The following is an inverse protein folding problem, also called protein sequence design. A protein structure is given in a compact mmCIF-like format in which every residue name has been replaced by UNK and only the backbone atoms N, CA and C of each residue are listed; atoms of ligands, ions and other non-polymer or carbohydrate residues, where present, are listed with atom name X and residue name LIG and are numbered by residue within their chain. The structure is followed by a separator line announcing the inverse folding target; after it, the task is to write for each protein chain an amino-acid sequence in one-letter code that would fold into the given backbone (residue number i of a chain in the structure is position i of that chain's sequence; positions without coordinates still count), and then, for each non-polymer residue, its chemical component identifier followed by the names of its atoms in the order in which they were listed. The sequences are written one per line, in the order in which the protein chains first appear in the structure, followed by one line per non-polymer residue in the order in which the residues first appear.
data_IF_972195581293
#
_entry.id   IF_972195581293
#
_cell.length_a   1.000
_cell.length_b   1.000
_cell.length_c   1.000
_cell.angle_alpha   90.00
_cell.angle_beta   90.00
_cell.angle_gamma   90.00
#
_symmetry.space_group_name_H-M   'P 1'
#
loop_
_entity.id
_entity.type
_entity.pdbx_description
1 polymer ?
#
# COMPACT_ATOMS: atom_id res chain seq x y z
N UNK A 1 7.09 -1.36 12.36
CA UNK A 1 7.00 -1.00 11.34
C UNK A 1 7.98 -1.72 10.17
N UNK A 2 8.04 -1.72 9.13
CA UNK A 2 8.94 -2.52 8.33
C UNK A 2 9.71 -1.08 7.37
N UNK A 3 11.07 -1.31 7.47
CA UNK A 3 12.01 -0.35 6.84
C UNK A 3 13.35 -1.15 6.38
N UNK A 4 14.03 -0.81 5.04
CA UNK A 4 15.07 -1.26 4.53
C UNK A 4 15.67 0.03 4.47
N UNK A 5 16.93 -0.37 3.76
CA UNK A 5 17.84 0.77 2.90
C UNK A 5 17.45 1.44 2.13
N UNK A 6 15.88 1.00 1.29
CA UNK A 6 15.98 1.74 0.10
C UNK A 6 13.89 2.00 0.23
N UNK A 7 13.68 1.19 1.41
CA UNK A 7 12.15 1.44 1.39
C UNK A 7 11.50 1.79 2.36
N UNK A 8 10.55 2.32 3.22
CA UNK A 8 10.12 2.92 4.12
C UNK A 8 8.49 2.67 4.40
N UNK A 9 7.75 1.99 5.07
CA UNK A 9 6.60 1.85 5.56
C UNK A 9 6.27 2.59 6.92
N UNK A 10 5.01 3.46 6.87
CA UNK A 10 4.69 4.20 7.69
C UNK A 10 3.27 4.40 7.86
N UNK A 11 2.83 4.61 9.08
CA UNK A 11 1.69 5.08 9.36
C UNK A 11 0.79 6.48 8.66
N UNK A 12 0.23 6.27 7.88
CA UNK A 12 -0.29 7.75 7.62
C UNK A 12 -0.64 8.58 8.44
N UNK A 13 0.12 10.19 8.49
CA UNK A 13 -0.26 10.87 9.21
C UNK A 13 -1.88 11.98 9.54
N UNK A 14 -2.63 12.01 8.71
CA UNK A 14 -3.76 11.72 8.37
C UNK A 14 -4.59 11.16 7.88
N UNK A 15 -4.59 9.98 8.34
CA UNK A 15 -5.67 8.38 8.27
C UNK A 15 -6.83 8.62 7.70
N UNK A 16 -7.05 8.10 6.86
CA UNK A 16 -9.20 7.94 6.20
C UNK A 16 -9.48 6.95 7.05
N UNK A 17 -8.77 5.98 6.95
CA UNK A 17 -9.17 4.66 7.63
C UNK A 17 -8.56 4.08 8.70
N UNK A 18 -9.17 3.23 9.96
CA UNK A 18 -8.68 2.82 11.43
C UNK A 18 -7.26 2.39 11.13
N UNK A 19 -6.84 1.58 9.96
CA UNK A 19 -5.48 0.96 9.41
C UNK A 19 -5.26 1.72 8.55
N UNK A 20 -4.37 2.66 7.94
CA UNK A 20 -3.63 3.35 6.76
C UNK A 20 -2.02 3.35 6.97
N UNK A 21 -1.47 2.43 6.04
CA UNK A 21 0.06 2.55 6.16
C UNK A 21 0.44 2.43 4.27
N UNK A 22 1.17 3.55 4.84
CA UNK A 22 1.87 3.94 3.41
C UNK A 22 3.64 3.71 3.46
N UNK A 23 3.80 2.16 2.09
CA UNK A 23 4.99 2.07 1.53
C UNK A 23 5.55 2.98 0.49
N UNK A 24 6.67 3.70 0.75
CA UNK A 24 7.27 4.30 0.00
C UNK A 24 8.70 3.78 -0.57
N UNK A 25 9.20 4.17 -1.72
CA UNK A 25 11.07 3.96 -1.66
C UNK A 25 11.47 5.60 -1.27
N UNK A 26 12.91 5.24 -0.41
CA UNK A 26 13.40 6.36 -0.07
C UNK A 26 13.55 7.14 -1.22
N UNK A 27 14.47 6.67 -2.58
CA UNK A 27 14.37 7.04 -3.35
C UNK A 27 13.19 7.71 -4.31
N UNK A 28 13.45 9.05 -5.11
CA UNK A 28 12.14 9.07 -5.85
C UNK A 28 11.82 8.41 -6.72
N UNK A 29 11.21 7.76 -7.45
CA UNK A 29 10.22 7.29 -8.09
C UNK A 29 9.08 8.10 -8.28
N UNK A 30 8.68 8.29 -9.65
CA UNK A 30 7.40 9.04 -10.02
C UNK A 30 6.02 8.96 -9.67
N UNK A 31 5.81 7.38 -10.06
CA UNK A 31 4.76 6.58 -10.22
C UNK A 31 5.25 5.25 -10.63
N UNK A 32 3.86 4.52 -10.38
CA UNK A 32 4.31 2.54 -10.93
C UNK A 32 4.13 2.89 -12.15
N UNK A 33 3.83 3.52 -13.04
CA UNK A 33 3.62 3.92 -15.19
C UNK A 33 4.90 4.65 -15.11
N UNK A 34 5.59 5.53 -14.10
CA UNK A 34 6.74 6.45 -14.43
C UNK A 34 7.89 5.80 -13.39
N UNK A 35 9.07 5.13 -13.91
CA UNK A 35 9.90 4.47 -12.91
C UNK A 35 10.79 5.53 -12.91
N UNK A 36 11.02 6.61 -13.45
CA UNK A 36 11.90 7.14 -13.72
C UNK A 36 13.63 6.51 -13.81
N UNK A 37 14.25 6.28 -13.16
CA UNK A 37 15.61 5.92 -13.02
C UNK A 37 16.01 4.56 -11.97
N UNK A 38 15.08 4.42 -11.26
CA UNK A 38 14.59 3.09 -10.58
C UNK A 38 14.43 1.97 -11.70
N UNK A 39 15.14 0.72 -10.70
CA UNK A 39 15.69 -0.69 -11.13
C UNK A 39 14.86 -1.88 -10.78
N UNK A 40 14.65 -2.35 -11.74
CA UNK A 40 13.79 -3.76 -11.55
C UNK A 40 14.01 -4.27 -9.94
N UNK A 41 15.13 -4.20 -9.03
CA UNK A 41 15.27 -4.99 -7.57
C UNK A 41 14.70 -3.35 -7.00
N UNK A 42 14.57 -2.08 -6.89
CA UNK A 42 14.23 -1.25 -6.05
C UNK A 42 12.26 -1.85 -5.81
N UNK A 43 11.51 -2.23 -7.72
CA UNK A 43 10.44 -2.48 -7.33
C UNK A 43 10.33 -3.80 -6.30
N UNK A 44 11.28 -5.22 -7.12
CA UNK A 44 11.12 -6.27 -6.08
C UNK A 44 11.02 -5.69 -4.77
N UNK A 45 11.92 -4.88 -3.98
CA UNK A 45 12.08 -4.71 -2.39
C UNK A 45 10.86 -3.38 -1.97
N UNK A 46 10.37 -2.79 -3.14
CA UNK A 46 9.12 -2.25 -2.80
C UNK A 46 7.98 -3.17 -2.76
N UNK A 47 7.50 -3.92 -3.68
CA UNK A 47 6.49 -5.18 -3.33
C UNK A 47 6.99 -6.22 -2.03
N UNK A 48 8.07 -6.42 -1.66
CA UNK A 48 8.56 -7.60 -1.42
C UNK A 48 7.91 -6.56 0.17
N UNK A 49 8.35 -5.27 0.56
CA UNK A 49 7.85 -4.56 2.08
C UNK A 49 6.59 -4.45 2.15
N UNK A 50 5.68 -4.29 0.78
CA UNK A 50 4.42 -4.38 0.85
C UNK A 50 3.52 -5.73 0.74
N UNK A 51 4.32 -6.40 0.73
CA UNK A 51 3.64 -8.25 1.13
C UNK A 51 3.58 -8.49 2.50
N UNK A 52 5.01 -7.62 3.51
CA UNK A 52 5.21 -8.18 4.43
C UNK A 52 4.14 -7.12 5.01
N UNK A 53 3.95 -6.05 5.01
CA UNK A 53 2.81 -5.11 5.92
C UNK A 53 1.77 -5.60 5.40
N UNK A 54 1.15 -5.66 4.37
CA UNK A 54 0.04 -6.45 3.95
C UNK A 54 -0.29 -7.87 5.11
N UNK A 55 0.47 -8.92 4.99
CA UNK A 55 0.07 -9.59 5.90
C UNK A 55 0.36 -9.47 7.57
N UNK A 56 1.08 -8.90 7.42
CA UNK A 56 0.69 -8.44 9.37
C UNK A 56 -0.98 -7.86 9.28
N UNK A 57 -1.35 -6.84 8.69
CA UNK A 57 -2.85 -6.34 8.68
C UNK A 57 -3.72 -7.42 8.23
N UNK A 58 -3.63 -8.41 7.16
CA UNK A 58 -4.30 -9.41 7.32
C UNK A 58 -4.44 -10.22 8.11
N UNK A 59 -3.20 -10.63 9.14
CA UNK A 59 -3.56 -11.71 10.22
C UNK A 59 -4.24 -10.94 11.12
N UNK A 60 -3.79 -9.56 11.36
CA UNK A 60 -5.25 -8.90 12.65
C UNK A 60 -5.84 -8.60 12.41
N UNK A 61 -6.83 -8.33 11.32
CA UNK A 61 -8.05 -8.04 10.82
C UNK A 61 -8.45 -8.98 9.55
N UNK A 62 -7.85 -9.58 9.51
CA UNK A 62 -8.66 -10.59 8.64
C UNK A 62 -8.79 -10.67 7.13
N UNK A 63 -8.64 -9.45 6.74
CA UNK A 63 -8.45 -8.26 5.28
C UNK A 63 -7.57 -7.40 5.38
N UNK A 64 -6.94 -6.65 4.01
CA UNK A 64 -6.62 -5.68 3.95
C UNK A 64 -7.11 -5.39 2.15
N UNK A 65 -7.23 -3.94 1.97
CA UNK A 65 -6.44 -3.56 0.68
C UNK A 65 -5.32 -3.04 0.47
N UNK A 66 -4.97 -3.19 -0.55
CA UNK A 66 -3.73 -2.52 -1.54
C UNK A 66 -3.74 -2.07 -2.32
N UNK A 67 -3.26 -1.33 -2.75
CA UNK A 67 -3.44 -0.11 -3.37
C UNK A 67 -2.72 0.55 -4.11
N UNK A 68 -2.26 1.37 -5.24
CA UNK A 68 -1.38 2.74 -5.47
C UNK A 68 -2.09 3.72 -6.35
N UNK A 69 -1.71 4.86 -6.23
CA UNK A 69 -3.18 5.86 -7.06
C UNK A 69 -2.10 6.21 -8.52
N UNK A 70 -2.65 7.04 -9.69
CA UNK A 70 -2.14 7.00 -10.80
C UNK A 70 -2.79 8.17 -11.29
N UNK A 71 -1.82 9.23 -11.71
CA UNK A 71 -2.85 10.53 -12.50
C UNK A 71 -3.03 11.21 -11.55
N UNK A 72 -4.71 12.09 -11.84
CA UNK A 72 -5.18 12.56 -10.88
C UNK A 72 -5.46 11.96 -9.22
N UNK A 73 -5.60 10.41 -9.16
CA UNK A 73 -5.96 10.63 -7.75
C UNK A 73 -4.10 10.20 -7.19
N UNK A 74 -3.22 10.43 -8.03
CA UNK A 74 -1.76 10.35 -7.41
C UNK A 74 -1.48 12.04 -6.90
N UNK A 75 -1.58 12.41 -5.55
CA UNK A 75 -1.76 13.78 -5.13
C UNK A 75 -0.09 13.84 -5.26
N UNK A 76 0.73 12.95 -4.49
CA UNK A 76 2.10 13.50 -4.57
C UNK A 76 2.69 12.55 -5.60
N UNK A 77 3.66 13.24 -6.58
CA UNK A 77 4.15 12.60 -7.38
C UNK A 77 5.68 11.93 -7.10
N UNK A 78 5.32 10.95 -6.27
CA UNK A 78 6.15 9.80 -5.26
C UNK A 78 5.27 8.73 -5.38
N UNK A 79 5.91 7.99 -5.61
CA UNK A 79 5.30 6.10 -5.89
C UNK A 79 5.30 6.62 -4.82
N UNK A 80 3.96 5.53 -3.85
CA UNK A 80 3.65 5.29 -2.61
C UNK A 80 2.43 4.17 -2.74
N UNK A 81 2.60 3.26 -2.31
CA UNK A 81 1.22 1.98 -1.94
C UNK A 81 0.30 1.83 -0.47
N UNK A 82 -0.67 1.80 -0.40
CA UNK A 82 -1.32 2.26 0.99
C UNK A 82 -1.48 0.76 1.08
N UNK A 83 -1.35 0.67 2.30
CA UNK A 83 -2.08 -0.61 2.83
C UNK A 83 -3.02 -0.37 3.77
N UNK A 84 -4.21 -0.81 3.77
CA UNK A 84 -5.41 -0.30 4.20
C UNK A 84 -6.19 -1.23 4.82
N UNK A 85 -7.15 -1.21 6.08
CA UNK A 85 -8.23 -1.76 6.71
C UNK A 85 -9.29 -0.89 6.99
N UNK A 86 -10.33 -1.25 6.45
CA UNK A 86 -11.20 0.46 6.49
C UNK A 86 -12.60 -0.01 7.50
N UNK A 87 -12.03 -0.96 8.36
CA UNK A 87 -13.14 -1.47 9.64
C UNK A 87 -14.70 -1.75 9.58
N UNK A 88 -14.89 -2.60 7.71
CA UNK A 88 -15.53 -3.21 7.93
C UNK A 88 -16.04 -4.31 8.65
N UNK A 89 -17.12 -5.11 8.73
CA UNK A 89 -17.05 -6.65 9.35
C UNK A 89 -17.13 -7.64 7.56
N UNK A 90 -16.81 -8.69 8.13
CA UNK A 90 -17.04 -9.43 7.14
C UNK A 90 -18.14 -9.43 6.23
N UNK A 91 -19.03 -9.57 6.58
CA UNK A 91 -20.67 -9.44 6.19
C UNK A 91 -20.83 -8.29 5.55
N UNK A 92 -20.04 -6.81 5.67
CA UNK A 92 -19.82 -6.06 4.52
C UNK A 92 -19.05 -6.25 3.49
N UNK A 93 -17.85 -6.98 3.97
CA UNK A 93 -16.98 -6.88 2.55
C UNK A 93 -17.36 -8.07 1.76
N UNK A 94 -18.37 -8.54 2.42
CA UNK A 94 -18.69 -10.02 1.02
C UNK A 94 -19.77 -9.46 0.60
N UNK A 95 -20.66 -8.55 1.30
CA UNK A 95 -22.11 -7.94 0.35
C UNK A 95 -21.67 -6.71 -0.76
N UNK A 96 -20.03 -5.71 -0.70
CA UNK A 96 -19.24 -5.62 -1.68
C UNK A 96 -18.37 -6.16 -2.39
N UNK A 97 -17.94 -6.73 -2.28
CA UNK A 97 -17.24 -7.72 -3.14
C UNK A 97 -17.35 -9.26 -3.53
N UNK A 98 -17.66 -9.97 -2.44
CA UNK A 98 -18.13 -11.30 -2.92
C UNK A 98 -19.57 -11.81 -3.89
N UNK A 99 -19.65 -11.32 -4.85
CA UNK A 99 -20.78 -11.62 -5.83
C UNK A 99 -19.82 -11.65 -6.98
N UNK A 100 -18.94 -11.60 -7.42
CA UNK A 100 -17.99 -11.90 -8.52
C UNK A 100 -17.21 -13.26 -8.68
N UNK A 101 -17.76 -14.15 -9.29
CA UNK A 101 -17.53 -15.54 -9.75
C UNK A 101 -18.02 -15.62 -11.05
#
# INVERSE_FOLDING_TARGET
MAETDRVLAFHHTNPSYPVHIVVIPKEHVPSLTDLGNADEGLLHEVVAVVREVAAGVEKEYGSCSVNTNLGLYQESKHMHWHVTYRGESEAEIRGMYGNHD
#
